data_IF_579388169541
#
_entry.id   IF_579388169541
#
_cell.length_a   1.000
_cell.length_b   1.000
_cell.length_c   1.000
_cell.angle_alpha   90.00
_cell.angle_beta   90.00
_cell.angle_gamma   90.00
#
_symmetry.space_group_name_H-M   'P 1'
#
loop_
_entity.id
_entity.type
_entity.pdbx_description
1 polymer ?
#
# COMPACT_ATOMS: atom_id res chain seq x y z
N UNK A 1 5.48 1.89 -8.21
CA UNK A 1 4.84 2.41 -7.41
C UNK A 1 3.24 2.14 -6.75
N UNK A 2 2.80 1.37 -5.76
CA UNK A 2 1.39 0.77 -5.56
C UNK A 2 0.04 2.02 -4.92
N UNK A 3 -0.91 1.66 -5.88
CA UNK A 3 -2.31 2.42 -5.69
C UNK A 3 -3.50 1.53 -4.60
N UNK A 4 -3.42 1.81 -3.19
CA UNK A 4 -3.99 1.18 -2.11
C UNK A 4 -5.37 1.96 -1.91
N UNK A 5 -5.92 2.60 -1.80
CA UNK A 5 -7.05 1.40 -3.08
C UNK A 5 -6.60 1.54 -4.62
N UNK A 6 -6.65 0.69 -5.33
CA UNK A 6 -6.22 0.87 -6.70
C UNK A 6 -7.32 1.39 -7.02
N UNK A 7 -7.08 1.70 -8.44
CA UNK A 7 -7.85 3.02 -9.41
C UNK A 7 -9.10 2.13 -9.98
N UNK A 8 -9.05 0.53 -9.55
CA UNK A 8 -10.41 -0.53 -10.18
C UNK A 8 -11.26 -0.70 -8.43
N UNK A 9 -11.16 0.26 -7.75
CA UNK A 9 -11.42 0.18 -6.59
C UNK A 9 -10.87 -1.39 -5.71
N UNK A 10 -10.22 -2.21 -6.01
CA UNK A 10 -9.76 -3.05 -5.53
C UNK A 10 -8.62 -3.10 -4.24
N UNK A 11 -8.49 -3.77 -2.87
CA UNK A 11 -7.48 -3.55 -2.17
C UNK A 11 -6.35 -4.62 -2.23
N UNK A 12 -5.42 -4.25 -2.06
CA UNK A 12 -3.83 -5.11 -2.25
C UNK A 12 -4.16 -5.33 -0.67
N UNK A 13 -3.90 -6.89 -0.26
CA UNK A 13 -3.43 -7.26 1.18
C UNK A 13 -2.13 -7.41 1.50
N UNK A 14 -1.87 -7.46 2.75
CA UNK A 14 -0.73 -7.14 3.17
C UNK A 14 0.16 -7.92 2.79
N UNK A 15 -0.26 -9.53 2.44
CA UNK A 15 0.63 -10.21 1.67
C UNK A 15 1.22 -10.14 0.04
N UNK A 16 0.16 -9.23 -0.36
CA UNK A 16 0.59 -8.58 -1.98
C UNK A 16 1.61 -7.89 -1.67
N UNK A 17 1.09 -6.76 -0.96
CA UNK A 17 2.02 -5.34 -1.05
C UNK A 17 3.49 -5.76 -0.47
N UNK A 18 3.48 -7.19 0.55
CA UNK A 18 5.10 -7.43 0.93
C UNK A 18 5.55 -8.16 -0.11
N UNK A 19 5.20 -8.98 -1.14
CA UNK A 19 5.24 -9.60 -1.90
C UNK A 19 5.95 -9.02 -2.95
N UNK A 20 5.27 -7.90 -3.42
CA UNK A 20 5.65 -6.94 -4.44
C UNK A 20 6.91 -6.12 -3.92
N UNK A 21 6.66 -5.81 -2.52
CA UNK A 21 8.33 -5.08 -1.70
C UNK A 21 9.09 -5.91 -2.06
N UNK A 22 9.29 -6.96 -1.73
CA UNK A 22 10.52 -7.82 -1.53
C UNK A 22 11.00 -7.96 -3.15
N UNK A 23 10.27 -8.32 -4.03
CA UNK A 23 10.74 -8.25 -5.27
C UNK A 23 11.00 -7.03 -6.33
N UNK A 24 10.65 -5.90 -5.69
CA UNK A 24 11.22 -4.27 -5.70
C UNK A 24 12.81 -4.29 -5.18
N UNK A 25 12.49 -4.87 -3.86
CA UNK A 25 13.75 -4.18 -2.99
C UNK A 25 15.42 -5.32 -3.79
N UNK A 26 14.39 -6.47 -4.00
CA UNK A 26 15.62 -7.52 -4.63
C UNK A 26 15.90 -7.26 -5.93
N UNK A 27 15.78 -6.27 -6.46
CA UNK A 27 16.54 -5.42 -7.84
C UNK A 27 16.47 -3.94 -7.49
N UNK A 28 16.73 -3.83 -6.36
CA UNK A 28 17.26 -2.42 -5.67
C UNK A 28 16.11 -1.12 -6.05
N UNK A 29 15.17 -1.77 -6.33
CA UNK A 29 13.80 -0.66 -6.35
C UNK A 29 13.30 0.07 -4.93
N UNK A 30 13.44 1.14 -4.95
CA UNK A 30 12.28 1.93 -3.93
C UNK A 30 11.14 1.66 -4.04
N UNK A 31 9.65 1.64 -2.81
CA UNK A 31 8.35 1.16 -3.26
C UNK A 31 7.92 2.44 -2.19
N UNK A 32 6.84 3.24 -3.41
CA UNK A 32 6.52 3.99 -3.40
C UNK A 32 4.33 3.55 -3.14
N UNK A 33 4.05 3.96 -1.92
CA UNK A 33 2.76 2.96 -1.41
C UNK A 33 1.55 4.80 -2.09
N UNK A 34 1.02 4.98 -3.41
CA UNK A 34 -0.14 5.99 -3.47
C UNK A 34 -1.15 5.35 -2.87
N UNK A 35 -1.49 6.06 -1.51
CA UNK A 35 -2.85 5.98 -0.62
C UNK A 35 -3.76 7.13 -0.87
N UNK A 36 -3.58 7.39 -2.13
CA UNK A 36 -5.35 8.10 -2.20
C UNK A 36 -6.50 7.88 -1.53
N UNK A 37 -6.73 7.12 -1.41
CA UNK A 37 -7.91 6.06 -0.51
C UNK A 37 -7.78 5.47 0.63
N UNK A 38 -6.45 5.46 1.62
CA UNK A 38 -6.05 4.45 2.41
C UNK A 38 -6.84 4.05 3.26
N UNK A 39 -7.49 5.00 4.04
CA UNK A 39 -8.89 4.62 4.53
C UNK A 39 -9.88 3.30 4.57
N UNK A 40 -10.06 3.81 2.63
CA UNK A 40 -11.26 2.94 2.57
C UNK A 40 -10.07 1.46 2.55
N UNK A 41 -9.15 1.23 1.74
CA UNK A 41 -8.33 0.02 1.91
C UNK A 41 -7.91 -0.35 3.51
N UNK A 42 -7.88 -0.03 4.65
CA UNK A 42 -7.89 -0.47 5.78
C UNK A 42 -9.09 -0.98 6.27
N UNK A 43 -10.34 0.12 5.50
CA UNK A 43 -11.42 -0.57 6.09
C UNK A 43 -11.83 -2.26 5.67
N UNK A 44 -11.39 -1.98 4.36
CA UNK A 44 -11.72 -3.26 3.40
C UNK A 44 -10.88 -4.38 4.39
N UNK A 45 -9.58 -4.14 4.12
CA UNK A 45 -8.78 -5.32 4.82
C UNK A 45 -8.81 -5.82 5.97
N UNK A 46 -9.38 -4.78 7.04
CA UNK A 46 -9.44 -5.17 8.63
C UNK A 46 -7.67 -5.08 8.80
N UNK A 47 -6.37 -4.60 8.24
CA UNK A 47 -5.38 -3.97 8.79
C UNK A 47 -4.88 -2.94 8.70
N UNK A 48 -4.18 -2.36 10.11
CA UNK A 48 -3.60 -1.64 10.51
C UNK A 48 -2.87 -0.58 9.18
N UNK A 49 -2.84 0.36 9.32
CA UNK A 49 -1.72 1.58 8.30
C UNK A 49 -0.82 1.15 8.65
N UNK A 50 0.03 0.51 9.40
CA UNK A 50 1.33 -0.13 9.65
C UNK A 50 1.74 -1.25 9.03
N UNK A 51 0.45 -2.39 9.04
CA UNK A 51 0.61 -3.69 8.31
C UNK A 51 0.91 -3.25 7.04
N UNK A 52 -0.04 -2.43 6.31
CA UNK A 52 -0.12 -2.48 4.89
C UNK A 52 0.94 -1.38 4.33
N UNK A 53 2.00 -0.81 5.03
CA UNK A 53 3.13 0.55 4.95
C UNK A 53 4.46 -0.19 4.88
N UNK A 54 5.08 0.17 6.26
CA UNK A 54 6.84 0.21 6.29
C UNK A 54 6.34 -1.01 6.60
N UNK A 55 5.20 -2.31 7.25
CA UNK A 55 5.77 -3.57 7.76
C UNK A 55 5.76 -4.46 6.77
N UNK A 56 5.27 -4.08 5.42
CA UNK A 56 4.82 -4.57 4.02
C UNK A 56 5.84 -4.27 3.57
N UNK A 57 7.08 -3.20 3.73
CA UNK A 57 8.18 -2.79 2.69
C UNK A 57 7.93 -1.51 2.13
N UNK A 58 6.87 -1.04 2.60
CA UNK A 58 6.60 0.59 1.70
C UNK A 58 7.54 1.01 2.16
N UNK A 59 7.95 1.88 1.26
CA UNK A 59 9.28 2.98 1.76
C UNK A 59 8.49 4.62 1.70
N UNK A 60 8.23 4.76 0.92
CA UNK A 60 7.16 6.13 1.18
C UNK A 60 5.90 6.44 0.75
N UNK A 61 5.18 6.67 1.15
CA UNK A 61 3.42 6.76 1.37
C UNK A 61 3.10 7.85 0.97
N UNK A 62 2.11 8.32 -0.09
CA UNK A 62 1.44 9.40 0.07
C UNK A 62 -0.23 9.13 0.58
N UNK A 63 -0.12 9.85 1.87
CA UNK A 63 -1.70 9.89 2.73
C UNK A 63 -2.49 11.21 2.23
N UNK A 64 -3.67 10.59 1.22
CA UNK A 64 -4.65 11.13 0.58
C UNK A 64 -5.77 11.62 1.69
N UNK A 65 -6.08 12.99 1.92
CA UNK A 65 -7.11 13.23 2.78
C UNK A 65 -8.84 14.01 2.19
N UNK A 66 -8.17 14.11 1.10
CA UNK A 66 -9.49 14.62 0.27
C UNK A 66 -10.83 14.10 -0.19
N UNK A 67 -10.12 12.42 -0.77
CA UNK A 67 -10.97 12.05 -1.37
C UNK A 67 -11.60 10.18 -0.03
N UNK A 68 -11.18 10.50 1.55
CA UNK A 68 -11.45 9.74 2.42
C UNK A 68 -12.81 9.68 2.56
#
# INVERSE_FOLDING_TARGET
SLTNLTENGTAYSVAEVSDYAAKAHATGLVVHLDGARLGNALVATGASAAEISWKAGVDVLTFGLTKT
#
